data_IF_915981557642
#
_entry.id   IF_915981557642
#
_cell.length_a   1.000
_cell.length_b   1.000
_cell.length_c   1.000
_cell.angle_alpha   90.00
_cell.angle_beta   90.00
_cell.angle_gamma   90.00
#
_symmetry.space_group_name_H-M   'P 1'
#
loop_
_entity.id
_entity.type
_entity.pdbx_description
1 polymer ?
#
# COMPACT_ATOMS: atom_id res chain seq x y z
N UNK A 1 3.62 -14.73 25.98
CA UNK A 1 1.96 -14.91 25.65
C UNK A 1 1.27 -14.07 26.11
N UNK A 2 0.37 -13.31 24.91
CA UNK A 2 -0.73 -12.50 25.42
C UNK A 2 -1.62 -13.06 26.37
N UNK A 3 -2.61 -12.28 26.78
CA UNK A 3 -3.14 -12.43 27.65
C UNK A 3 -4.54 -12.34 27.14
N UNK A 4 -5.60 -13.19 27.66
CA UNK A 4 -6.64 -13.42 26.99
C UNK A 4 -7.14 -12.17 26.84
N UNK A 5 -7.57 -11.45 28.02
CA UNK A 5 -8.18 -10.07 27.97
C UNK A 5 -7.73 -8.85 27.23
N UNK A 6 -6.71 -9.10 26.93
CA UNK A 6 -6.13 -8.85 25.47
C UNK A 6 -6.48 -8.58 24.42
N UNK A 7 -6.35 -9.60 24.09
CA UNK A 7 -6.60 -10.60 22.66
C UNK A 7 -8.29 -10.24 22.66
N UNK A 8 -9.00 -10.25 23.38
CA UNK A 8 -10.45 -9.37 23.82
C UNK A 8 -11.14 -8.16 23.07
N UNK A 9 -10.24 -7.67 23.78
CA UNK A 9 -9.88 -5.81 23.99
C UNK A 9 -9.52 -5.55 22.61
N UNK A 10 -8.05 -6.11 21.74
CA UNK A 10 -7.95 -5.97 20.60
C UNK A 10 -9.07 -6.09 19.14
N UNK A 11 -10.13 -7.30 20.16
CA UNK A 11 -10.89 -7.84 18.83
C UNK A 11 -11.37 -6.71 18.79
N UNK A 12 -12.60 -6.66 19.90
CA UNK A 12 -13.13 -5.02 20.33
C UNK A 12 -12.78 -3.87 19.08
N UNK A 13 -11.83 -3.52 19.41
CA UNK A 13 -11.37 -2.00 18.85
C UNK A 13 -11.19 -2.91 17.09
N UNK A 14 -10.86 -3.92 16.52
CA UNK A 14 -10.66 -4.20 15.06
C UNK A 14 -11.93 -4.73 15.01
N UNK A 15 -12.70 -4.83 15.43
CA UNK A 15 -14.20 -5.22 15.23
C UNK A 15 -15.11 -3.28 15.12
N UNK A 16 -14.32 -2.56 15.33
CA UNK A 16 -14.86 -1.04 15.86
C UNK A 16 -14.32 -0.24 14.56
N UNK A 17 -13.78 -1.27 14.15
CA UNK A 17 -12.67 -0.22 12.35
C UNK A 17 -11.69 0.61 13.40
N UNK A 18 -11.01 0.30 14.19
CA UNK A 18 -10.14 1.57 14.84
C UNK A 18 -8.65 0.81 13.90
N UNK A 19 -8.04 1.44 13.20
CA UNK A 19 -6.52 1.73 13.15
C UNK A 19 -5.73 0.78 13.62
N UNK A 20 -4.92 0.15 13.12
CA UNK A 20 -3.66 -0.55 13.62
C UNK A 20 -2.77 0.11 15.04
N UNK A 21 -2.41 1.40 14.14
CA UNK A 21 -1.95 2.40 14.92
C UNK A 21 -2.66 2.84 15.97
N UNK A 22 -4.01 2.86 15.74
CA UNK A 22 -4.41 3.50 17.14
C UNK A 22 -4.89 2.64 18.03
N UNK A 23 -4.82 1.22 17.88
CA UNK A 23 -4.87 -0.03 18.73
C UNK A 23 -3.89 -0.13 19.93
N UNK A 24 -2.72 0.10 18.45
CA UNK A 24 -0.89 0.34 19.38
C UNK A 24 -0.76 1.22 20.37
N UNK A 25 -1.27 2.59 20.36
CA UNK A 25 -1.30 3.61 21.27
C UNK A 25 -2.18 3.21 22.59
N UNK A 26 -3.02 2.26 22.76
CA UNK A 26 -3.86 2.43 23.65
C UNK A 26 -3.74 0.62 24.20
N UNK A 27 -2.90 -0.05 23.52
CA UNK A 27 -3.17 -1.20 24.12
C UNK A 27 -1.41 -1.72 24.61
N UNK A 28 -0.60 -0.25 23.71
CA UNK A 28 1.05 -0.58 24.16
C UNK A 28 1.60 -1.80 23.31
N UNK A 29 0.49 -2.88 22.40
CA UNK A 29 1.39 -4.08 21.46
C UNK A 29 1.88 -3.45 19.94
N UNK A 30 3.00 -3.80 19.91
CA UNK A 30 3.55 -3.85 18.34
C UNK A 30 2.41 -4.21 17.49
N UNK A 31 2.85 -3.50 16.23
CA UNK A 31 1.80 -3.40 15.06
C UNK A 31 1.77 -4.89 14.42
N UNK A 32 3.00 -4.84 14.55
CA UNK A 32 3.18 -6.44 13.68
C UNK A 32 2.56 -7.82 14.69
N UNK A 33 2.02 -7.43 16.34
CA UNK A 33 1.50 -8.39 16.86
C UNK A 33 -0.23 -8.65 16.69
N UNK A 34 -0.70 -6.89 16.82
CA UNK A 34 -2.10 -6.55 16.35
C UNK A 34 -2.12 -7.17 14.91
N UNK A 35 -1.11 -6.86 13.65
CA UNK A 35 -1.54 -7.14 12.39
C UNK A 35 -1.31 -9.22 12.03
N UNK A 36 -0.16 -9.84 13.29
CA UNK A 36 -1.14 -11.12 13.22
C UNK A 36 -2.35 -11.50 14.09
N UNK A 37 -2.63 -10.67 15.29
CA UNK A 37 -4.13 -11.11 15.81
C UNK A 37 -5.25 -11.21 14.31
N UNK A 38 -5.25 -9.75 13.49
CA UNK A 38 -6.23 -9.13 12.35
C UNK A 38 -5.92 -10.70 11.63
N UNK A 39 -4.99 -10.95 11.10
CA UNK A 39 -4.75 -12.10 10.13
C UNK A 39 -5.53 -13.62 10.77
N UNK A 40 -5.41 -14.01 12.20
CA UNK A 40 -5.61 -14.91 12.61
C UNK A 40 -7.03 -15.20 12.97
N UNK A 41 -7.70 -14.22 13.43
CA UNK A 41 -8.87 -14.33 14.27
C UNK A 41 -9.89 -13.26 13.16
N UNK A 42 -9.58 -12.52 11.93
CA UNK A 42 -10.21 -11.87 11.35
C UNK A 42 -9.90 -11.56 9.96
N UNK A 43 -9.18 -12.62 9.17
CA UNK A 43 -8.83 -12.78 7.97
C UNK A 43 -9.99 -11.83 7.26
N UNK A 44 -11.07 -11.91 7.40
CA UNK A 44 -12.13 -11.15 6.54
C UNK A 44 -12.13 -9.72 6.19
N UNK A 45 -11.50 -9.62 7.55
CA UNK A 45 -11.32 -7.46 7.51
C UNK A 45 -10.73 -6.88 6.41
N UNK A 46 -11.46 -6.61 5.84
CA UNK A 46 -11.16 -5.79 4.86
C UNK A 46 -9.62 -5.29 4.46
N UNK A 47 -8.56 -5.71 4.23
CA UNK A 47 -7.47 -5.59 3.69
C UNK A 47 -7.54 -3.43 2.89
N UNK A 48 -6.94 -3.00 3.25
CA UNK A 48 -6.57 -1.81 2.25
C UNK A 48 -6.34 -2.12 1.13
N UNK A 49 -7.02 -1.98 -0.07
CA UNK A 49 -6.51 -2.39 -1.55
C UNK A 49 -5.06 -1.41 -1.70
N UNK A 50 -4.08 -2.39 -1.54
CA UNK A 50 -2.91 -1.19 -1.74
C UNK A 50 -2.98 -1.20 -3.53
N UNK A 51 -2.71 -0.31 -3.77
CA UNK A 51 -2.27 0.27 -5.13
C UNK A 51 -0.76 0.39 -5.48
N UNK A 52 -0.84 0.16 -6.99
CA UNK A 52 0.39 0.52 -7.89
C UNK A 52 -0.13 1.43 -8.67
N UNK A 53 0.06 3.04 -8.29
CA UNK A 53 -0.20 3.86 -9.38
C UNK A 53 0.55 3.99 -10.61
N UNK A 54 0.59 3.39 -11.57
CA UNK A 54 1.22 3.21 -12.61
C UNK A 54 1.36 4.92 -13.31
N UNK A 55 2.92 5.50 -13.29
CA UNK A 55 2.65 6.75 -14.06
C UNK A 55 2.68 6.60 -15.46
N UNK A 56 2.63 5.64 -16.31
CA UNK A 56 2.13 5.38 -17.36
C UNK A 56 1.05 4.41 -17.82
N UNK A 57 0.29 4.85 -18.67
CA UNK A 57 -1.32 4.81 -19.00
C UNK A 57 -0.55 3.66 -20.33
N UNK A 58 -1.29 2.45 -20.49
CA UNK A 58 -0.80 1.55 -21.25
C UNK A 58 -0.59 2.34 -23.10
N UNK A 59 -1.53 3.69 -22.69
CA UNK A 59 -1.27 4.51 -24.32
C UNK A 59 0.09 5.37 -24.56
N UNK A 60 0.39 5.71 -23.26
CA UNK A 60 1.64 6.31 -22.68
C UNK A 60 3.29 5.62 -23.18
N UNK A 61 2.47 4.25 -22.76
CA UNK A 61 3.78 3.14 -23.12
C UNK A 61 3.86 2.64 -24.58
N UNK A 62 2.33 2.66 -25.76
CA UNK A 62 2.81 2.35 -26.90
C UNK A 62 2.84 3.73 -27.67
N UNK A 63 2.30 5.00 -27.03
CA UNK A 63 2.91 6.32 -27.89
C UNK A 63 4.80 6.35 -27.78
N UNK A 64 5.35 6.26 -26.72
CA UNK A 64 6.88 6.14 -26.61
C UNK A 64 7.15 5.17 -27.08
N UNK A 65 6.77 3.70 -27.41
CA UNK A 65 7.51 2.53 -28.57
C UNK A 65 6.89 3.37 -29.84
N UNK A 66 6.39 3.91 -29.82
CA UNK A 66 6.03 4.39 -31.58
C UNK A 66 7.14 5.35 -31.68
N UNK A 67 7.31 6.44 -31.02
CA UNK A 67 8.24 7.58 -30.87
C UNK A 67 9.71 7.00 -31.05
N UNK A 68 10.08 5.67 -30.31
CA UNK A 68 11.28 5.11 -30.71
C UNK A 68 11.55 4.96 -31.69
N UNK A 69 10.40 3.86 -32.04
CA UNK A 69 10.71 3.05 -33.68
C UNK A 69 10.31 3.93 -34.29
N UNK A 70 10.24 5.22 -34.38
CA UNK A 70 10.11 5.89 -36.10
C UNK A 70 10.63 7.11 -35.76
N UNK A 71 12.23 6.83 -34.58
CA UNK A 71 13.50 8.19 -34.53
C UNK A 71 12.48 9.06 -34.24
N UNK A 72 11.52 9.49 -33.86
CA UNK A 72 10.77 10.82 -33.38
C UNK A 72 11.17 11.10 -32.00
N UNK A 73 11.67 10.30 -31.13
CA UNK A 73 12.30 10.71 -29.87
C UNK A 73 13.24 11.44 -29.55
N UNK A 74 13.01 12.27 -29.49
CA UNK A 74 14.63 13.05 -28.94
C UNK A 74 15.06 12.63 -27.55
N UNK A 75 16.48 12.06 -28.14
CA UNK A 75 17.80 11.64 -27.17
C UNK A 75 18.35 12.74 -26.10
N UNK A 76 18.76 12.08 -24.90
CA UNK A 76 19.00 13.32 -24.10
C UNK A 76 19.82 14.34 -24.31
N UNK A 77 20.65 14.30 -25.32
CA UNK A 77 21.61 15.80 -25.72
C UNK A 77 20.82 16.60 -26.85
N UNK A 78 19.38 15.78 -26.99
CA UNK A 78 19.07 16.60 -27.88
C UNK A 78 17.97 17.82 -27.03
N UNK A 79 17.64 17.04 -25.97
CA UNK A 79 16.63 17.66 -25.22
C UNK A 79 17.66 18.46 -24.37
N UNK A 80 18.84 18.67 -23.41
CA UNK A 80 19.82 19.06 -22.88
C UNK A 80 19.56 20.29 -23.48
N UNK A 81 19.50 20.49 -24.85
CA UNK A 81 20.00 21.93 -25.79
C UNK A 81 18.82 22.56 -26.10
N UNK A 82 17.41 21.84 -25.81
CA UNK A 82 16.24 22.38 -26.17
C UNK A 82 16.04 23.78 -25.25
N UNK A 83 15.96 25.24 -25.50
CA UNK A 83 16.11 26.36 -24.72
C UNK A 83 14.80 26.13 -23.69
#
# INVERSE_FOLDING_TARGET
TLSFTMLDRVLSYLDKGDSAYHIASITGLALGTISRICSKYRSILSKSVGGCPYKLSLSNIYYSIHLITSCKADNASQVAKSP
#
